data_IF_989107207532
#
_entry.id   IF_989107207532
#
_cell.length_a   1.000
_cell.length_b   1.000
_cell.length_c   1.000
_cell.angle_alpha   90.00
_cell.angle_beta   90.00
_cell.angle_gamma   90.00
#
_symmetry.space_group_name_H-M   'P 1'
#
loop_
_entity.id
_entity.type
_entity.pdbx_description
1 polymer ?
2 polymer ?
3 water ?
#
# COMPACT_ATOMS: atom_id res chain seq x y z
N UNK A 1 -6.92 9.84 13.39
CA UNK A 1 -6.71 8.85 12.34
C UNK A 1 -6.47 7.45 12.91
N UNK A 2 -6.79 7.24 14.18
CA UNK A 2 -6.73 5.91 14.79
C UNK A 2 -8.08 5.55 15.40
N UNK A 3 -8.49 4.30 15.23
CA UNK A 3 -9.68 3.78 15.88
C UNK A 3 -9.40 2.35 16.28
N UNK A 4 -10.29 1.74 17.07
CA UNK A 4 -10.10 0.34 17.44
C UNK A 4 -10.68 -0.57 16.36
N UNK A 5 -10.18 -1.80 16.28
CA UNK A 5 -10.66 -2.76 15.30
C UNK A 5 -9.93 -2.62 13.98
N UNK A 6 -10.56 -3.07 12.90
CA UNK A 6 -10.00 -2.99 11.55
C UNK A 6 -8.57 -3.53 11.47
N UNK A 7 -8.39 -4.73 12.01
CA UNK A 7 -7.07 -5.33 12.11
C UNK A 7 -6.42 -5.52 10.75
N UNK A 8 -7.19 -5.98 9.77
CA UNK A 8 -6.64 -6.25 8.45
C UNK A 8 -6.07 -4.98 7.86
N UNK A 9 -6.87 -3.91 7.88
CA UNK A 9 -6.45 -2.64 7.30
C UNK A 9 -5.19 -2.12 7.98
N UNK A 10 -5.17 -2.13 9.30
CA UNK A 10 -4.01 -1.65 10.03
C UNK A 10 -2.75 -2.43 9.64
N UNK A 11 -2.89 -3.74 9.55
CA UNK A 11 -1.77 -4.61 9.21
C UNK A 11 -1.24 -4.34 7.81
N UNK A 12 -2.16 -4.16 6.87
CA UNK A 12 -1.79 -3.91 5.49
C UNK A 12 -1.12 -2.55 5.33
N UNK A 13 -1.65 -1.54 6.01
CA UNK A 13 -1.04 -0.21 5.96
C UNK A 13 0.39 -0.22 6.51
N UNK A 14 0.63 -0.98 7.58
CA UNK A 14 1.96 -1.03 8.16
C UNK A 14 2.97 -1.78 7.27
N UNK A 15 2.52 -2.85 6.63
CA UNK A 15 3.42 -3.60 5.78
C UNK A 15 3.69 -2.80 4.51
N UNK A 16 2.69 -2.06 4.04
CA UNK A 16 2.93 -1.20 2.89
C UNK A 16 4.02 -0.20 3.23
N UNK A 17 3.96 0.33 4.45
CA UNK A 17 4.99 1.25 4.92
C UNK A 17 6.35 0.56 5.08
N UNK A 18 6.36 -0.65 5.64
CA UNK A 18 7.60 -1.42 5.75
C UNK A 18 8.28 -1.64 4.40
N UNK A 19 7.49 -1.98 3.38
CA UNK A 19 8.03 -2.28 2.05
C UNK A 19 8.70 -1.06 1.42
N UNK A 20 8.10 0.12 1.60
CA UNK A 20 8.72 1.36 1.16
C UNK A 20 10.01 1.65 1.92
N UNK A 21 9.97 1.48 3.24
CA UNK A 21 11.15 1.66 4.08
C UNK A 21 12.24 0.67 3.67
N UNK A 22 11.83 -0.57 3.44
CA UNK A 22 12.69 -1.66 2.98
C UNK A 22 13.37 -1.28 1.65
N UNK A 23 12.55 -0.87 0.69
CA UNK A 23 13.01 -0.40 -0.61
C UNK A 23 14.06 0.70 -0.48
N UNK A 24 13.88 1.57 0.51
CA UNK A 24 14.78 2.70 0.75
C UNK A 24 16.01 2.31 1.57
N UNK A 25 16.14 1.02 1.87
CA UNK A 25 17.26 0.45 2.63
C UNK A 25 17.34 1.07 4.02
N UNK A 26 16.18 1.44 4.56
CA UNK A 26 16.06 1.90 5.95
C UNK A 26 15.58 0.74 6.81
N UNK A 27 16.45 -0.24 6.99
CA UNK A 27 16.06 -1.55 7.51
C UNK A 27 15.63 -1.58 8.97
N UNK A 28 16.17 -0.69 9.79
CA UNK A 28 15.77 -0.64 11.20
C UNK A 28 14.29 -0.24 11.34
N UNK A 29 13.92 0.85 10.69
CA UNK A 29 12.53 1.30 10.70
C UNK A 29 11.63 0.32 9.94
N UNK A 30 12.13 -0.22 8.83
CA UNK A 30 11.41 -1.20 8.04
C UNK A 30 11.02 -2.40 8.89
N UNK A 31 12.00 -2.95 9.61
CA UNK A 31 11.73 -4.09 10.45
C UNK A 31 10.64 -3.82 11.49
N UNK A 32 10.71 -2.65 12.11
CA UNK A 32 9.72 -2.25 13.11
C UNK A 32 8.31 -2.23 12.50
N UNK A 33 8.20 -1.65 11.32
CA UNK A 33 6.93 -1.62 10.61
C UNK A 33 6.47 -3.03 10.23
N UNK A 34 7.39 -3.90 9.83
CA UNK A 34 7.02 -5.26 9.46
C UNK A 34 6.42 -5.97 10.66
N UNK A 35 7.06 -5.84 11.82
CA UNK A 35 6.58 -6.63 12.96
C UNK A 35 5.31 -6.04 13.56
N UNK A 36 5.16 -4.71 13.53
CA UNK A 36 3.88 -4.08 13.89
C UNK A 36 2.76 -4.56 12.97
N UNK A 37 3.08 -4.62 11.68
CA UNK A 37 2.11 -5.07 10.70
C UNK A 37 1.71 -6.51 10.92
N UNK A 38 2.71 -7.35 11.15
CA UNK A 38 2.50 -8.77 11.38
C UNK A 38 1.64 -9.04 12.63
N UNK A 39 1.82 -8.27 13.69
CA UNK A 39 0.99 -8.41 14.88
C UNK A 39 -0.49 -8.20 14.54
N UNK A 40 -0.77 -7.17 13.72
CA UNK A 40 -2.16 -6.89 13.34
C UNK A 40 -2.73 -7.95 12.40
N UNK A 41 -1.91 -8.42 11.45
CA UNK A 41 -2.36 -9.44 10.51
C UNK A 41 -2.65 -10.76 11.20
N UNK A 42 -1.91 -11.03 12.28
CA UNK A 42 -2.15 -12.22 13.09
C UNK A 42 -3.54 -12.11 13.71
N UNK A 43 -3.88 -10.91 14.15
CA UNK A 43 -5.21 -10.68 14.73
C UNK A 43 -6.26 -10.84 13.64
N UNK A 44 -5.96 -10.28 12.47
CA UNK A 44 -6.83 -10.41 11.30
C UNK A 44 -7.14 -11.87 10.99
N UNK A 45 -6.09 -12.69 11.00
CA UNK A 45 -6.22 -14.12 10.76
C UNK A 45 -7.12 -14.80 11.77
N UNK A 46 -6.98 -14.40 13.03
CA UNK A 46 -7.68 -15.04 14.13
C UNK A 46 -9.19 -14.92 13.97
N UNK A 47 -9.63 -13.81 13.39
CA UNK A 47 -11.04 -13.50 13.31
C UNK A 47 -11.57 -13.47 11.89
N UNK A 48 -10.75 -13.92 10.95
CA UNK A 48 -11.19 -14.07 9.56
C UNK A 48 -11.97 -15.38 9.43
N UNK A 49 -13.20 -15.30 8.94
CA UNK A 49 -14.04 -16.50 8.87
C UNK A 49 -14.12 -17.08 7.45
N UNK A 50 -13.79 -16.26 6.45
CA UNK A 50 -13.77 -16.69 5.06
C UNK A 50 -12.50 -17.50 4.84
N UNK A 51 -12.65 -18.79 4.49
CA UNK A 51 -11.47 -19.66 4.36
C UNK A 51 -10.52 -19.19 3.27
N UNK A 52 -11.04 -18.61 2.20
CA UNK A 52 -10.15 -18.21 1.11
C UNK A 52 -9.36 -16.99 1.54
N UNK A 53 -10.05 -16.03 2.15
CA UNK A 53 -9.39 -14.86 2.74
C UNK A 53 -8.30 -15.27 3.72
N UNK A 54 -8.63 -16.20 4.60
CA UNK A 54 -7.68 -16.70 5.59
C UNK A 54 -6.43 -17.30 4.97
N UNK A 55 -6.61 -18.17 3.98
CA UNK A 55 -5.50 -18.76 3.22
C UNK A 55 -4.61 -17.70 2.58
N UNK A 56 -5.23 -16.68 2.01
CA UNK A 56 -4.49 -15.65 1.30
C UNK A 56 -3.74 -14.73 2.25
N UNK A 57 -4.40 -14.32 3.33
CA UNK A 57 -3.74 -13.55 4.39
C UNK A 57 -2.57 -14.34 4.96
N UNK A 58 -2.81 -15.63 5.19
CA UNK A 58 -1.81 -16.50 5.79
C UNK A 58 -0.59 -16.64 4.87
N UNK A 59 -0.85 -16.79 3.57
CA UNK A 59 0.22 -16.88 2.59
C UNK A 59 1.08 -15.61 2.58
N UNK A 60 0.44 -14.45 2.65
CA UNK A 60 1.18 -13.19 2.70
C UNK A 60 1.92 -13.03 4.03
N UNK A 61 1.29 -13.46 5.12
CA UNK A 61 1.88 -13.34 6.44
C UNK A 61 3.22 -14.05 6.44
N UNK A 62 3.25 -15.18 5.75
CA UNK A 62 4.44 -16.01 5.65
C UNK A 62 5.55 -15.31 4.89
N UNK A 63 5.17 -14.73 3.75
CA UNK A 63 6.09 -13.95 2.95
C UNK A 63 6.72 -12.81 3.77
N UNK A 64 5.90 -12.05 4.49
CA UNK A 64 6.38 -10.92 5.30
C UNK A 64 7.26 -11.39 6.45
N UNK A 65 6.85 -12.49 7.07
CA UNK A 65 7.63 -13.10 8.14
C UNK A 65 9.04 -13.46 7.65
N UNK A 66 9.10 -13.98 6.43
CA UNK A 66 10.36 -14.34 5.77
C UNK A 66 11.24 -13.12 5.50
N UNK A 67 10.62 -12.04 5.06
CA UNK A 67 11.38 -10.81 4.82
C UNK A 67 11.87 -10.23 6.13
N UNK A 68 10.99 -10.20 7.13
CA UNK A 68 11.34 -9.65 8.43
C UNK A 68 12.51 -10.41 9.04
N UNK A 69 12.56 -11.72 8.82
CA UNK A 69 13.65 -12.55 9.35
C UNK A 69 14.97 -12.12 8.72
N UNK A 70 14.96 -11.98 7.40
CA UNK A 70 16.12 -11.48 6.67
C UNK A 70 16.63 -10.15 7.23
N UNK A 71 15.71 -9.23 7.54
CA UNK A 71 16.13 -7.92 8.03
C UNK A 71 16.72 -8.00 9.43
N UNK A 72 16.15 -8.84 10.29
CA UNK A 72 16.65 -8.95 11.66
C UNK A 72 18.01 -9.62 11.68
N UNK A 73 18.18 -10.65 10.85
CA UNK A 73 19.47 -11.32 10.72
C UNK A 73 20.51 -10.30 10.24
N UNK A 74 20.11 -9.43 9.32
CA UNK A 74 20.99 -8.34 8.88
C UNK A 74 21.29 -7.32 9.98
N UNK A 75 20.25 -6.80 10.62
CA UNK A 75 20.41 -5.73 11.60
C UNK A 75 21.30 -6.11 12.79
N UNK A 76 21.08 -7.30 13.34
CA UNK A 76 21.81 -7.71 14.54
C UNK A 76 23.25 -8.07 14.20
N UNK A 77 23.43 -8.69 13.03
CA UNK A 77 24.76 -8.92 12.46
C UNK A 77 25.54 -7.61 12.36
N UNK A 78 24.89 -6.58 11.83
CA UNK A 78 25.49 -5.27 11.68
C UNK A 78 25.89 -4.65 13.01
N UNK A 79 25.02 -4.79 14.01
CA UNK A 79 25.29 -4.25 15.33
C UNK A 79 26.51 -4.90 15.96
N UNK A 80 26.64 -6.20 15.74
CA UNK A 80 27.76 -6.98 16.25
C UNK A 80 29.06 -6.56 15.58
N UNK A 81 28.98 -6.29 14.28
CA UNK A 81 30.16 -5.84 13.56
C UNK A 81 30.57 -4.42 13.96
N UNK A 82 29.61 -3.65 14.45
CA UNK A 82 29.88 -2.28 14.89
C UNK A 82 30.68 -2.27 16.20
N UNK A 83 30.77 -3.42 16.85
CA UNK A 83 31.48 -3.52 18.13
C UNK A 83 32.93 -3.97 17.95
N UNK B 5 7.28 14.76 2.31
CA UNK B 5 6.80 13.43 2.01
C UNK B 5 5.46 13.15 2.68
N UNK B 6 5.05 14.05 3.57
CA UNK B 6 3.80 13.86 4.29
C UNK B 6 2.62 13.92 3.31
N UNK B 7 2.65 14.87 2.38
CA UNK B 7 1.57 15.00 1.39
C UNK B 7 1.60 13.79 0.48
N UNK B 8 2.81 13.38 0.10
CA UNK B 8 2.97 12.23 -0.77
C UNK B 8 2.42 10.96 -0.08
N UNK B 9 2.74 10.79 1.19
CA UNK B 9 2.27 9.64 1.95
C UNK B 9 0.74 9.57 2.02
N UNK B 10 0.10 10.68 2.35
CA UNK B 10 -1.34 10.68 2.49
C UNK B 10 -2.03 10.40 1.16
N UNK B 11 -1.49 10.94 0.08
CA UNK B 11 -2.10 10.76 -1.23
C UNK B 11 -2.03 9.31 -1.64
N UNK B 12 -0.89 8.68 -1.37
CA UNK B 12 -0.70 7.27 -1.71
C UNK B 12 -1.66 6.38 -0.89
N UNK B 13 -1.75 6.63 0.41
CA UNK B 13 -2.68 5.83 1.22
C UNK B 13 -4.13 5.96 0.73
N UNK B 14 -4.55 7.17 0.37
CA UNK B 14 -5.92 7.39 -0.13
C UNK B 14 -6.15 6.64 -1.44
N UNK B 15 -5.16 6.70 -2.34
CA UNK B 15 -5.26 6.01 -3.62
C UNK B 15 -5.24 4.50 -3.42
N UNK B 16 -4.46 4.02 -2.46
CA UNK B 16 -4.49 2.59 -2.15
C UNK B 16 -5.89 2.20 -1.67
N UNK B 17 -6.51 3.08 -0.89
CA UNK B 17 -7.87 2.83 -0.40
C UNK B 17 -8.85 2.85 -1.57
N UNK B 18 -8.70 3.85 -2.44
CA UNK B 18 -9.53 3.96 -3.64
C UNK B 18 -9.42 2.71 -4.49
N UNK B 19 -8.21 2.20 -4.66
CA UNK B 19 -8.01 1.03 -5.50
C UNK B 19 -8.70 -0.20 -4.90
N UNK B 20 -8.71 -0.33 -3.58
CA UNK B 20 -9.46 -1.42 -2.95
C UNK B 20 -10.98 -1.25 -3.12
N UNK B 21 -11.50 -0.04 -2.93
CA UNK B 21 -12.93 0.25 -3.20
C UNK B 21 -13.33 -0.07 -4.63
N UNK B 22 -12.44 0.27 -5.55
CA UNK B 22 -12.59 0.00 -6.97
C UNK B 22 -12.69 -1.51 -7.24
N UNK B 23 -11.71 -2.27 -6.75
CA UNK B 23 -11.71 -3.75 -6.81
C UNK B 23 -13.01 -4.35 -6.28
N UNK B 24 -13.50 -3.78 -5.18
CA UNK B 24 -14.70 -4.28 -4.54
C UNK B 24 -15.98 -3.79 -5.22
N UNK B 25 -15.81 -3.10 -6.35
CA UNK B 25 -16.91 -2.50 -7.12
C UNK B 25 -17.78 -1.54 -6.31
N UNK B 26 -17.18 -0.90 -5.32
CA UNK B 26 -17.82 0.20 -4.60
C UNK B 26 -17.41 1.50 -5.30
N UNK B 27 -17.96 1.72 -6.48
CA UNK B 27 -17.40 2.71 -7.39
C UNK B 27 -17.62 4.15 -6.96
N UNK B 28 -18.72 4.42 -6.26
CA UNK B 28 -19.02 5.78 -5.79
C UNK B 28 -17.98 6.26 -4.79
N UNK B 29 -17.72 5.38 -3.83
CA UNK B 29 -16.72 5.62 -2.80
C UNK B 29 -15.32 5.69 -3.40
N UNK B 30 -15.02 4.80 -4.35
CA UNK B 30 -13.73 4.81 -5.05
C UNK B 30 -13.46 6.14 -5.77
N UNK B 31 -14.47 6.65 -6.48
CA UNK B 31 -14.34 7.92 -7.19
C UNK B 31 -13.93 9.04 -6.23
N UNK B 32 -14.62 9.14 -5.10
CA UNK B 32 -14.30 10.14 -4.09
C UNK B 32 -12.91 9.93 -3.49
N UNK B 33 -12.59 8.70 -3.15
CA UNK B 33 -11.28 8.40 -2.61
C UNK B 33 -10.13 8.73 -3.60
N UNK B 34 -10.33 8.45 -4.90
CA UNK B 34 -9.31 8.81 -5.89
C UNK B 34 -9.05 10.32 -5.86
N UNK B 35 -10.11 11.13 -5.88
CA UNK B 35 -9.93 12.58 -5.95
C UNK B 35 -9.36 13.14 -4.65
N UNK B 36 -9.70 12.53 -3.51
CA UNK B 36 -9.09 12.91 -2.24
C UNK B 36 -7.58 12.74 -2.35
N UNK B 37 -7.18 11.60 -2.90
CA UNK B 37 -5.78 11.29 -3.12
C UNK B 37 -5.13 12.24 -4.11
N UNK B 38 -5.82 12.56 -5.20
CA UNK B 38 -5.33 13.52 -6.18
C UNK B 38 -5.04 14.88 -5.54
N UNK B 39 -5.89 15.29 -4.59
CA UNK B 39 -5.65 16.56 -3.90
C UNK B 39 -4.27 16.56 -3.25
N UNK B 40 -3.93 15.47 -2.57
CA UNK B 40 -2.65 15.41 -1.86
C UNK B 40 -1.47 15.20 -2.82
N UNK B 41 -1.69 14.43 -3.88
CA UNK B 41 -0.65 14.24 -4.90
C UNK B 41 -0.33 15.54 -5.60
N UNK B 42 -1.35 16.36 -5.82
CA UNK B 42 -1.17 17.68 -6.41
C UNK B 42 -0.24 18.49 -5.52
N UNK B 43 -0.52 18.48 -4.22
CA UNK B 43 0.33 19.18 -3.26
C UNK B 43 1.75 18.62 -3.32
N UNK B 44 1.88 17.30 -3.39
CA UNK B 44 3.18 16.63 -3.44
C UNK B 44 4.00 17.14 -4.62
N UNK B 45 3.34 17.31 -5.76
CA UNK B 45 3.95 17.97 -6.92
C UNK B 45 4.42 19.41 -6.67
N UNK B 46 3.66 20.18 -5.91
CA UNK B 46 4.07 21.56 -5.64
C UNK B 46 5.39 21.61 -4.89
N UNK B 47 5.68 20.56 -4.14
CA UNK B 47 6.83 20.55 -3.24
C UNK B 47 7.98 19.66 -3.71
N UNK B 48 7.71 18.78 -4.67
CA UNK B 48 8.73 17.84 -5.08
C UNK B 48 9.86 18.60 -5.76
N UNK B 49 11.06 18.35 -5.25
CA UNK B 49 12.27 19.09 -5.58
C UNK B 49 12.86 18.66 -6.92
N UNK B 50 12.65 17.39 -7.23
CA UNK B 50 13.27 16.75 -8.37
C UNK B 50 12.30 16.65 -9.56
N UNK B 51 12.66 17.27 -10.70
CA UNK B 51 11.84 17.21 -11.92
C UNK B 51 11.50 15.79 -12.40
N UNK B 52 12.40 14.81 -12.26
CA UNK B 52 12.05 13.46 -12.69
C UNK B 52 11.06 12.85 -11.70
N UNK B 53 11.23 13.16 -10.41
CA UNK B 53 10.33 12.63 -9.39
C UNK B 53 8.95 13.17 -9.68
N UNK B 54 8.88 14.46 -9.98
CA UNK B 54 7.65 15.12 -10.42
C UNK B 54 6.96 14.39 -11.56
N UNK B 55 7.71 14.05 -12.61
CA UNK B 55 7.16 13.35 -13.77
C UNK B 55 6.62 11.96 -13.41
N UNK B 56 7.28 11.28 -12.49
CA UNK B 56 6.78 9.99 -12.04
C UNK B 56 5.48 10.15 -11.26
N UNK B 57 5.41 11.18 -10.42
CA UNK B 57 4.18 11.44 -9.66
C UNK B 57 3.08 11.95 -10.60
N UNK B 58 3.44 12.80 -11.55
CA UNK B 58 2.49 13.31 -12.54
C UNK B 58 1.85 12.17 -13.31
N UNK B 59 2.69 11.24 -13.76
CA UNK B 59 2.22 10.07 -14.51
C UNK B 59 1.18 9.28 -13.72
N UNK B 60 1.45 9.04 -12.43
CA UNK B 60 0.53 8.26 -11.61
C UNK B 60 -0.74 9.04 -11.30
N UNK B 61 -0.60 10.32 -10.99
CA UNK B 61 -1.73 11.24 -10.83
C UNK B 61 -2.72 11.10 -11.99
N UNK B 62 -2.16 11.13 -13.20
CA UNK B 62 -2.95 11.12 -14.42
C UNK B 62 -3.62 9.77 -14.59
N UNK B 63 -2.91 8.72 -14.22
CA UNK B 63 -3.46 7.39 -14.28
C UNK B 63 -4.66 7.23 -13.31
N UNK B 64 -4.53 7.75 -12.09
CA UNK B 64 -5.61 7.68 -11.12
C UNK B 64 -6.80 8.53 -11.57
N UNK B 65 -6.50 9.72 -12.06
CA UNK B 65 -7.50 10.59 -12.69
C UNK B 65 -8.27 9.87 -13.79
N UNK B 66 -7.55 9.17 -14.66
CA UNK B 66 -8.20 8.50 -15.77
C UNK B 66 -9.13 7.41 -15.26
N UNK B 67 -8.69 6.64 -14.28
CA UNK B 67 -9.56 5.63 -13.69
C UNK B 67 -10.77 6.27 -13.03
N UNK B 68 -10.55 7.35 -12.28
CA UNK B 68 -11.66 7.98 -11.55
C UNK B 68 -12.71 8.54 -12.51
N UNK B 69 -12.27 9.06 -13.64
CA UNK B 69 -13.21 9.60 -14.62
C UNK B 69 -13.95 8.47 -15.35
N UNK B 70 -13.26 7.35 -15.55
CA UNK B 70 -13.91 6.19 -16.15
C UNK B 70 -15.05 5.73 -15.24
N UNK B 71 -14.77 5.64 -13.95
CA UNK B 71 -15.75 5.28 -12.94
C UNK B 71 -16.95 6.22 -12.96
N UNK B 72 -16.67 7.51 -12.90
CA UNK B 72 -17.69 8.56 -12.93
C UNK B 72 -18.64 8.38 -14.12
N UNK B 73 -18.07 8.21 -15.31
CA UNK B 73 -18.85 8.02 -16.54
C UNK B 73 -19.77 6.79 -16.42
N UNK B 74 -19.22 5.70 -15.89
CA UNK B 74 -20.00 4.51 -15.61
C UNK B 74 -21.16 4.77 -14.65
N UNK B 75 -20.89 5.48 -13.56
CA UNK B 75 -21.91 5.73 -12.55
C UNK B 75 -23.02 6.61 -13.11
N UNK B 76 -22.65 7.59 -13.93
CA UNK B 76 -23.63 8.49 -14.50
C UNK B 76 -24.47 7.76 -15.53
N UNK B 77 -23.82 6.97 -16.38
CA UNK B 77 -24.52 6.17 -17.38
C UNK B 77 -25.45 5.17 -16.71
N UNK B 78 -25.00 4.61 -15.60
CA UNK B 78 -25.83 3.68 -14.85
C UNK B 78 -27.11 4.35 -14.35
N UNK B 79 -26.96 5.52 -13.76
CA UNK B 79 -28.10 6.21 -13.20
C UNK B 79 -29.05 6.70 -14.30
N UNK B 80 -28.50 7.11 -15.44
CA UNK B 80 -29.32 7.56 -16.56
C UNK B 80 -30.16 6.41 -17.11
N UNK B 81 -29.69 5.19 -16.91
CA UNK B 81 -30.44 4.03 -17.36
C UNK B 81 -31.40 3.49 -16.31
N UNK B 82 -31.41 4.08 -15.12
CA UNK B 82 -32.35 3.69 -14.08
C UNK B 82 -33.69 4.38 -14.28
N UNK C 1 19.23 8.12 8.62
CA UNK C 1 17.84 8.21 8.20
C UNK C 1 17.64 9.25 7.09
N UNK C 2 17.57 8.79 5.84
CA UNK C 2 17.48 9.68 4.70
C UNK C 2 16.06 9.84 4.17
N UNK C 3 15.42 10.97 4.49
CA UNK C 3 14.03 11.25 4.13
C UNK C 3 13.80 11.42 2.62
N UNK C 4 14.84 11.83 1.90
CA UNK C 4 14.74 11.99 0.45
C UNK C 4 14.73 10.63 -0.23
N UNK C 5 15.59 9.75 0.26
CA UNK C 5 15.63 8.36 -0.17
C UNK C 5 14.29 7.65 0.07
N UNK C 6 13.66 7.92 1.20
CA UNK C 6 12.37 7.30 1.50
C UNK C 6 11.31 7.88 0.55
N UNK C 7 11.39 9.17 0.28
CA UNK C 7 10.48 9.77 -0.69
C UNK C 7 10.61 9.15 -2.08
N UNK C 8 11.84 8.86 -2.49
CA UNK C 8 12.05 8.23 -3.79
C UNK C 8 11.48 6.82 -3.85
N UNK C 9 11.60 6.08 -2.76
CA UNK C 9 11.01 4.75 -2.68
C UNK C 9 9.47 4.81 -2.77
N UNK C 10 8.87 5.69 -1.97
CA UNK C 10 7.42 5.91 -1.98
C UNK C 10 6.92 6.14 -3.40
N UNK C 11 7.62 7.00 -4.13
CA UNK C 11 7.23 7.29 -5.51
C UNK C 11 7.39 6.04 -6.38
N UNK C 12 8.51 5.33 -6.21
CA UNK C 12 8.79 4.13 -7.00
C UNK C 12 7.73 3.06 -6.81
N UNK C 13 7.16 3.00 -5.61
CA UNK C 13 6.20 1.96 -5.28
C UNK C 13 4.73 2.37 -5.33
N UNK C 14 4.44 3.56 -5.85
CA UNK C 14 3.04 4.01 -5.98
C UNK C 14 2.24 2.97 -6.77
N UNK C 15 1.02 2.66 -6.30
CA UNK C 15 0.28 1.55 -6.91
C UNK C 15 -0.18 1.86 -8.34
N UNK C 16 -0.35 0.81 -9.12
CA UNK C 16 -0.81 0.92 -10.51
C UNK C 16 -2.27 0.51 -10.60
N UNK C 17 -2.98 1.07 -11.56
CA UNK C 17 -4.32 0.62 -11.84
C UNK C 17 -4.30 -0.44 -12.95
N UNK C 18 -3.12 -0.74 -13.49
CA UNK C 18 -3.00 -1.63 -14.66
C UNK C 18 -3.61 -3.01 -14.40
N UNK C 19 -3.55 -3.46 -13.15
CA UNK C 19 -4.12 -4.75 -12.79
C UNK C 19 -5.63 -4.75 -12.56
N UNK C 20 -6.26 -3.59 -12.62
CA UNK C 20 -7.72 -3.49 -12.45
C UNK C 20 -8.42 -3.88 -13.75
N UNK C 21 -9.68 -4.36 -13.67
CA UNK C 21 -10.48 -4.56 -14.88
C UNK C 21 -10.38 -3.35 -15.80
N UNK C 22 -10.14 -3.56 -17.09
CA UNK C 22 -9.99 -2.44 -18.04
C UNK C 22 -11.20 -1.52 -18.00
N UNK C 23 -12.39 -2.12 -17.96
CA UNK C 23 -13.64 -1.38 -17.86
C UNK C 23 -14.32 -1.82 -16.56
N UNK C 24 -15.09 -0.92 -15.92
CA UNK C 24 -15.73 -1.22 -14.63
C UNK C 24 -16.66 -2.42 -14.69
N UNK D 2 -20.88 -2.72 1.50
CA UNK D 2 -20.70 -4.17 1.35
C UNK D 2 -19.41 -4.65 2.01
N UNK D 3 -19.49 -5.07 3.27
CA UNK D 3 -18.29 -5.47 4.01
C UNK D 3 -17.55 -6.66 3.40
N UNK D 4 -18.29 -7.62 2.83
CA UNK D 4 -17.68 -8.82 2.27
C UNK D 4 -16.75 -8.47 1.10
N UNK D 5 -17.27 -7.69 0.15
CA UNK D 5 -16.52 -7.30 -1.04
C UNK D 5 -15.31 -6.43 -0.70
N UNK D 6 -15.48 -5.57 0.30
CA UNK D 6 -14.37 -4.77 0.82
C UNK D 6 -13.24 -5.67 1.35
N UNK D 7 -13.60 -6.55 2.28
CA UNK D 7 -12.63 -7.47 2.87
C UNK D 7 -11.91 -8.28 1.80
N UNK D 8 -12.67 -8.82 0.86
CA UNK D 8 -12.09 -9.61 -0.23
C UNK D 8 -11.12 -8.79 -1.06
N UNK D 9 -11.47 -7.53 -1.32
CA UNK D 9 -10.62 -6.65 -2.11
C UNK D 9 -9.30 -6.34 -1.40
N UNK D 10 -9.39 -6.01 -0.12
CA UNK D 10 -8.21 -5.71 0.67
C UNK D 10 -7.24 -6.89 0.64
N UNK D 11 -7.77 -8.09 0.85
CA UNK D 11 -6.91 -9.28 0.85
C UNK D 11 -6.27 -9.48 -0.52
N UNK D 12 -7.09 -9.35 -1.56
CA UNK D 12 -6.64 -9.51 -2.94
C UNK D 12 -5.46 -8.60 -3.26
N UNK D 13 -5.49 -7.39 -2.71
CA UNK D 13 -4.52 -6.36 -3.06
C UNK D 13 -3.36 -6.19 -2.10
N UNK D 14 -3.18 -7.14 -1.18
CA UNK D 14 -2.06 -7.11 -0.25
C UNK D 14 -0.74 -7.04 -1.02
N UNK D 15 0.22 -6.26 -0.51
CA UNK D 15 1.46 -6.02 -1.26
C UNK D 15 2.37 -7.23 -1.26
N UNK D 16 3.34 -7.20 -2.16
CA UNK D 16 4.26 -8.31 -2.36
C UNK D 16 5.67 -7.87 -1.98
N UNK D 17 6.47 -8.79 -1.45
CA UNK D 17 7.88 -8.48 -1.19
C UNK D 17 8.75 -9.00 -2.33
N UNK D 18 8.14 -9.64 -3.32
CA UNK D 18 8.92 -10.39 -4.31
C UNK D 18 9.83 -9.53 -5.20
N UNK D 19 9.64 -8.22 -5.21
CA UNK D 19 10.55 -7.35 -5.94
C UNK D 19 11.79 -6.92 -5.16
N UNK D 20 11.78 -7.15 -3.85
CA UNK D 20 12.85 -6.67 -2.98
C UNK D 20 14.12 -7.50 -3.14
N UNK D 21 15.29 -6.84 -3.05
CA UNK D 21 16.56 -7.54 -3.24
C UNK D 21 16.89 -8.41 -2.05
N UNK D 22 17.43 -9.60 -2.31
CA UNK D 22 17.83 -10.48 -1.23
C UNK D 22 18.87 -9.80 -0.35
N UNK D 23 18.82 -10.10 0.94
CA UNK D 23 19.66 -9.42 1.91
C UNK D 23 20.53 -10.43 2.61
N UNK D 24 21.75 -10.65 2.09
CA UNK D 24 22.65 -11.67 2.62
C UNK D 24 23.29 -11.25 3.92
N UNK D 25 23.60 -12.25 4.73
CA UNK D 25 24.34 -12.03 5.94
C UNK D 25 25.57 -12.93 5.89
N UNK D 26 26.70 -12.40 6.35
CA UNK D 26 27.92 -13.17 6.48
C UNK D 26 28.70 -12.60 7.63
N UNK D 27 30.03 -12.65 7.53
CA UNK D 27 30.88 -12.04 8.53
C UNK D 27 30.86 -10.52 8.37
#
# INVERSE_FOLDING_TARGET
HMSTGDFLTKGIELVQKAIDLDTATQYEEAYTAYYNGLDYLMLALKYEKNPKSKDLIRAKFTEYLNRAEQLKKHLESEEANAA
HMSTGDFLTKGIELVQKAIDLDTATQYEEAYTAYYNGLDYLMLALKYEKNPKSKDLIRAKFTEYLNRAEQLKKHLESEEANAA
MNPEKMNNAKVANMPSTEGLPSLPQGE
MNPEKMNNAKVANMPSTEGLPSLPQGE
#
